data_IF_398995162511
#
_entry.id   IF_398995162511
#
_cell.length_a   1.000
_cell.length_b   1.000
_cell.length_c   1.000
_cell.angle_alpha   90.00
_cell.angle_beta   90.00
_cell.angle_gamma   90.00
#
_symmetry.space_group_name_H-M   'P 1'
#
loop_
_entity.id
_entity.type
_entity.pdbx_description
1 polymer ?
#
# COMPACT_ATOMS: atom_id res chain seq x y z
N UNK A 1 18.95 -28.30 8.91
CA UNK A 1 19.02 -26.57 7.87
C UNK A 1 19.61 -25.89 8.73
N UNK A 2 19.60 -26.49 10.27
CA UNK A 2 20.00 -25.07 11.59
C UNK A 2 21.41 -24.59 11.41
N UNK A 3 22.25 -25.86 11.04
CA UNK A 3 23.59 -25.62 11.05
C UNK A 3 24.44 -24.64 9.94
N UNK A 4 23.74 -24.63 8.82
CA UNK A 4 24.12 -23.63 7.25
C UNK A 4 23.96 -22.56 7.83
N UNK A 5 22.40 -22.15 8.48
CA UNK A 5 22.43 -20.93 8.92
C UNK A 5 23.09 -20.50 9.66
N UNK A 6 23.07 -20.92 10.36
CA UNK A 6 24.35 -20.83 11.46
C UNK A 6 25.78 -20.14 11.35
N UNK A 7 25.95 -20.65 10.22
CA UNK A 7 27.25 -20.70 9.61
C UNK A 7 27.63 -19.23 8.71
N UNK A 8 25.95 -19.22 8.02
CA UNK A 8 26.32 -18.08 7.56
C UNK A 8 26.34 -17.10 7.95
N UNK A 9 25.27 -16.76 9.00
CA UNK A 9 25.35 -15.40 10.00
C UNK A 9 26.68 -15.34 10.79
N UNK A 10 27.59 -16.41 11.15
CA UNK A 10 28.67 -16.13 11.71
C UNK A 10 29.48 -16.02 10.69
N UNK A 11 29.72 -15.96 9.53
CA UNK A 11 30.78 -15.65 8.74
C UNK A 11 30.37 -13.87 8.10
N UNK A 12 28.91 -13.10 8.08
CA UNK A 12 28.33 -12.20 8.39
C UNK A 12 29.19 -11.18 9.93
N UNK A 13 29.10 -12.13 10.91
CA UNK A 13 29.41 -11.06 11.86
C UNK A 13 31.20 -10.86 12.09
N UNK A 14 31.50 -12.30 11.66
CA UNK A 14 33.25 -11.82 11.06
C UNK A 14 33.44 -10.63 10.34
N UNK A 15 32.81 -10.69 9.31
CA UNK A 15 33.10 -9.68 8.19
C UNK A 15 32.69 -8.29 9.01
N UNK A 16 32.03 -7.95 9.64
CA UNK A 16 31.66 -6.83 9.87
C UNK A 16 31.81 -6.25 10.99
N UNK A 17 33.16 -6.65 11.64
CA UNK A 17 33.29 -6.78 12.72
C UNK A 17 31.79 -6.78 14.53
N UNK A 18 30.93 -6.95 14.08
CA UNK A 18 29.70 -6.53 14.65
C UNK A 18 29.16 -8.27 15.39
N UNK A 19 29.00 -7.52 16.87
CA UNK A 19 28.72 -8.83 17.81
C UNK A 19 27.06 -9.60 17.05
N UNK A 20 26.69 -10.38 17.44
CA UNK A 20 25.44 -10.69 16.95
C UNK A 20 24.08 -10.02 17.71
N UNK A 21 24.28 -9.58 18.44
CA UNK A 21 23.14 -8.29 19.22
C UNK A 21 23.33 -7.19 18.55
N UNK A 22 24.71 -6.34 17.86
CA UNK A 22 23.98 -5.44 17.31
C UNK A 22 23.43 -5.66 15.95
N UNK A 23 24.14 -6.87 15.27
CA UNK A 23 23.85 -6.85 14.11
C UNK A 23 22.24 -7.41 13.87
N UNK A 24 21.43 -8.19 14.98
CA UNK A 24 20.10 -8.10 15.23
C UNK A 24 19.32 -6.68 16.07
N UNK A 25 19.69 -6.19 16.48
CA UNK A 25 19.69 -4.74 16.73
C UNK A 25 19.21 -4.11 15.38
N UNK A 26 20.39 -3.82 14.33
CA UNK A 26 20.33 -3.08 12.94
C UNK A 26 19.16 -3.27 12.11
N UNK A 27 19.01 -5.02 12.43
CA UNK A 27 18.08 -5.48 11.44
C UNK A 27 16.92 -4.81 11.57
N UNK A 28 16.63 -5.11 13.12
CA UNK A 28 15.27 -4.69 13.41
C UNK A 28 15.07 -2.91 13.32
N UNK A 29 16.00 -2.16 13.31
CA UNK A 29 15.73 -0.64 13.34
C UNK A 29 15.47 -0.69 11.31
N UNK A 30 16.21 -1.37 10.54
CA UNK A 30 15.60 -0.96 9.20
C UNK A 30 14.41 -1.54 9.10
N UNK A 31 13.90 -2.76 9.66
CA UNK A 31 13.00 -3.31 9.01
C UNK A 31 11.90 -2.34 9.83
N UNK A 32 11.76 -2.08 10.81
CA UNK A 32 10.57 -1.33 11.44
C UNK A 32 11.03 0.37 11.33
N UNK A 33 11.79 1.05 10.47
CA UNK A 33 12.03 2.03 9.37
C UNK A 33 11.12 2.10 7.85
N UNK A 34 11.10 0.61 7.83
CA UNK A 34 10.64 0.43 6.49
C UNK A 34 9.18 0.09 6.49
N UNK A 35 8.66 -0.04 7.28
CA UNK A 35 7.26 -0.54 7.62
C UNK A 35 6.69 0.75 8.20
N UNK A 36 7.12 1.53 8.83
CA UNK A 36 6.90 2.83 9.30
C UNK A 36 6.73 3.61 8.09
N UNK A 37 7.73 3.53 7.37
CA UNK A 37 7.44 4.36 5.53
C UNK A 37 6.25 4.31 4.98
N UNK A 38 6.38 2.73 4.67
CA UNK A 38 5.31 1.99 4.48
C UNK A 38 3.95 2.69 4.53
N UNK A 39 3.73 2.82 5.83
CA UNK A 39 2.44 3.28 6.35
C UNK A 39 2.50 4.42 6.06
N UNK A 40 3.34 5.47 6.13
CA UNK A 40 3.10 6.59 5.57
C UNK A 40 2.49 6.62 4.54
N UNK A 41 3.29 6.17 3.18
CA UNK A 41 2.77 5.88 2.25
C UNK A 41 1.69 5.68 1.74
N UNK A 42 0.90 4.89 2.37
CA UNK A 42 -0.58 3.86 2.46
C UNK A 42 -1.70 5.05 3.28
N UNK A 43 -1.07 5.83 4.02
CA UNK A 43 -2.05 6.56 4.12
C UNK A 43 -2.36 7.97 3.30
N UNK A 44 -1.03 8.38 3.03
CA UNK A 44 -0.95 9.48 2.18
C UNK A 44 -1.70 9.13 0.65
N UNK A 45 -1.29 8.04 0.11
CA UNK A 45 -2.81 7.26 -0.98
C UNK A 45 -4.03 7.23 -0.72
N UNK A 46 -4.02 7.11 0.94
CA UNK A 46 -6.04 6.74 1.40
C UNK A 46 -6.28 8.47 1.10
N UNK A 47 -5.78 9.01 1.31
CA UNK A 47 -5.79 10.59 1.66
C UNK A 47 -5.80 11.23 0.36
N UNK A 48 -4.98 10.99 -0.71
CA UNK A 48 -5.28 11.28 -2.22
C UNK A 48 -6.60 10.84 -2.91
N UNK A 49 -6.31 9.52 -2.50
CA UNK A 49 -7.82 9.10 -3.46
C UNK A 49 -8.96 9.77 -2.51
N UNK A 50 -9.52 9.97 -1.41
CA UNK A 50 -10.24 10.28 -0.73
C UNK A 50 -10.85 11.88 -0.75
N UNK A 51 -9.33 13.16 -1.11
CA UNK A 51 -9.49 13.95 -1.56
C UNK A 51 -9.92 14.18 -3.31
N UNK A 52 -9.48 13.54 -3.55
CA UNK A 52 -9.92 13.45 -4.95
C UNK A 52 -11.48 12.76 -5.47
N UNK A 53 -11.96 11.79 -4.58
CA UNK A 53 -13.45 11.60 -4.60
C UNK A 53 -14.30 12.69 -3.98
N UNK A 54 -13.60 13.38 -3.00
CA UNK A 54 -14.44 14.67 -2.51
C UNK A 54 -14.33 15.83 -3.38
N UNK A 55 -13.20 15.92 -4.29
CA UNK A 55 -13.75 17.10 -5.44
C UNK A 55 -14.35 16.93 -5.91
N UNK A 56 -14.20 15.20 -6.84
CA UNK A 56 -15.33 15.12 -7.87
C UNK A 56 -16.43 15.14 -7.46
N UNK A 57 -17.11 14.54 -6.15
CA UNK A 57 -18.32 15.28 -5.69
C UNK A 57 -19.17 16.62 -5.52
N UNK A 58 -17.42 17.24 -5.53
CA UNK A 58 -18.18 18.69 -5.20
C UNK A 58 -18.56 19.17 -6.45
N UNK A 59 -17.56 18.80 -7.19
CA UNK A 59 -17.66 18.62 -8.51
C UNK A 59 -19.13 18.67 -9.20
N UNK A 60 -19.62 17.38 -9.26
CA UNK A 60 -20.66 16.82 -9.29
C UNK A 60 -22.06 17.75 -8.64
N UNK A 61 -21.68 18.01 -7.55
CA UNK A 61 -22.77 18.70 -7.15
C UNK A 61 -23.06 20.24 -7.92
N UNK A 62 -22.02 20.74 -8.53
CA UNK A 62 -22.26 22.07 -9.49
C UNK A 62 -22.73 22.34 -10.70
N UNK A 63 -23.06 20.93 -11.46
CA UNK A 63 -23.45 20.37 -12.16
C UNK A 63 -25.04 20.51 -12.56
N UNK A 64 -26.20 21.09 -11.54
CA UNK A 64 -27.43 20.56 -11.25
C UNK A 64 -28.19 21.72 -12.04
N UNK A 65 -27.19 22.73 -12.61
CA UNK A 65 -27.89 23.59 -13.28
C UNK A 65 -27.48 23.36 -15.11
N UNK A 66 -27.13 22.13 -15.16
CA UNK A 66 -26.56 21.88 -17.07
C UNK A 66 -27.59 21.31 -17.49
N UNK A 67 -27.45 21.58 -18.85
CA UNK A 67 -28.32 20.38 -19.99
C UNK A 67 -28.28 19.37 -19.57
N UNK A 68 -29.61 18.70 -19.51
CA UNK A 68 -30.43 17.03 -19.07
C UNK A 68 -28.89 16.24 -19.95
N UNK A 69 -28.80 16.35 -21.11
CA UNK A 69 -28.30 15.33 -21.73
C UNK A 69 -26.24 15.67 -21.64
N UNK A 70 -25.81 16.64 -21.51
CA UNK A 70 -24.24 16.95 -21.12
C UNK A 70 -24.45 16.39 -19.47
N UNK A 71 -25.32 16.53 -18.29
CA UNK A 71 -24.85 16.66 -17.09
C UNK A 71 -25.35 14.93 -17.15
N UNK A 72 -26.05 13.97 -17.75
CA UNK A 72 -25.89 12.52 -17.92
C UNK A 72 -24.58 11.90 -18.08
N UNK A 73 -23.86 12.42 -18.87
CA UNK A 73 -22.29 11.69 -19.66
C UNK A 73 -21.26 12.69 -18.38
N UNK A 74 -21.34 13.10 -18.19
CA UNK A 74 -20.27 14.06 -16.93
C UNK A 74 -20.77 13.10 -15.48
N UNK A 75 -22.17 12.56 -14.89
CA UNK A 75 -22.37 11.99 -13.84
C UNK A 75 -22.09 10.78 -14.42
N UNK A 76 -22.21 10.23 -15.31
CA UNK A 76 -21.35 8.66 -15.69
C UNK A 76 -20.18 8.78 -15.30
N UNK A 77 -19.28 9.72 -16.57
CA UNK A 77 -17.65 9.81 -15.99
C UNK A 77 -17.53 9.86 -14.61
N UNK A 78 -18.20 10.50 -14.04
CA UNK A 78 -17.78 10.83 -12.39
C UNK A 78 -18.12 9.69 -11.28
N UNK A 79 -19.06 8.74 -11.49
CA UNK A 79 -18.96 7.65 -11.05
C UNK A 79 -18.48 6.54 -11.05
N UNK A 80 -18.15 6.42 -12.37
CA UNK A 80 -16.58 5.74 -12.81
C UNK A 80 -15.41 5.77 -11.89
N UNK A 81 -15.36 7.04 -12.03
CA UNK A 81 -14.48 7.66 -11.16
C UNK A 81 -14.06 7.55 -9.76
N UNK A 82 -15.23 8.21 -9.21
CA UNK A 82 -15.64 7.70 -7.73
C UNK A 82 -15.47 6.45 -7.24
N UNK A 83 -16.24 5.42 -8.06
CA UNK A 83 -15.35 3.88 -7.74
C UNK A 83 -14.38 3.60 -7.77
N UNK A 84 -13.51 3.79 -8.74
CA UNK A 84 -12.24 3.51 -8.64
C UNK A 84 -11.14 4.16 -7.19
N UNK A 85 -11.49 5.89 -7.13
CA UNK A 85 -10.94 5.92 -5.71
C UNK A 85 -11.62 5.26 -4.85
N UNK A 86 -12.85 4.63 -4.25
CA UNK A 86 -13.46 4.17 -3.38
C UNK A 86 -12.42 2.76 -3.23
N UNK A 87 -12.15 2.50 -4.67
CA UNK A 87 -11.64 0.60 -4.88
C UNK A 87 -9.62 1.09 -4.02
N UNK A 88 -9.17 2.17 -4.58
CA UNK A 88 -7.87 2.89 -4.26
C UNK A 88 -8.13 2.88 -2.84
N UNK A 89 -8.65 3.52 -2.12
CA UNK A 89 -8.90 3.65 -0.52
C UNK A 89 -8.53 2.19 -0.12
N UNK A 90 -9.85 1.35 -0.42
CA UNK A 90 -10.09 -0.13 0.09
C UNK A 90 -8.74 -0.85 0.09
N UNK A 91 -7.77 -0.74 -1.19
CA UNK A 91 -6.67 -0.80 -1.32
C UNK A 91 -5.49 -0.40 -0.40
N UNK A 92 -5.55 0.36 0.16
CA UNK A 92 -4.62 1.28 0.74
C UNK A 92 -5.01 1.02 2.68
N UNK A 93 -6.04 0.52 2.60
CA UNK A 93 -6.53 0.00 4.06
C UNK A 93 -5.99 -1.48 3.69
N UNK A 94 -6.21 -1.97 3.01
CA UNK A 94 -6.08 -3.49 2.98
C UNK A 94 -4.17 -3.42 2.92
N UNK A 95 -3.40 -3.00 2.25
CA UNK A 95 -2.26 -2.59 2.66
C UNK A 95 -1.74 -1.97 4.12
N UNK A 96 -2.38 -1.32 4.43
CA UNK A 96 -2.13 -1.15 6.24
C UNK A 96 -2.86 -2.46 6.65
N UNK A 97 -3.44 -3.48 6.63
CA UNK A 97 -4.07 -4.66 7.22
C UNK A 97 -2.75 -5.48 7.24
N UNK A 98 -2.23 -5.79 5.73
CA UNK A 98 -0.68 -6.59 5.41
C UNK A 98 0.45 -5.94 6.46
N UNK A 99 0.58 -4.74 6.47
CA UNK A 99 1.72 -3.95 7.19
C UNK A 99 1.62 -4.52 8.81
N UNK A 100 0.27 -4.50 9.54
CA UNK A 100 0.18 -5.01 10.35
C UNK A 100 0.56 -6.50 10.93
N UNK A 101 0.37 -7.79 9.99
CA UNK A 101 0.53 -8.98 9.97
C UNK A 101 2.13 -8.99 9.32
N UNK A 102 2.76 -8.58 8.79
CA UNK A 102 3.95 -8.28 8.60
C UNK A 102 4.77 -8.14 10.15
N UNK A 103 4.73 -7.42 10.52
CA UNK A 103 5.13 -6.50 11.77
C UNK A 103 4.33 -7.66 12.97
N UNK A 104 3.23 -8.28 13.09
CA UNK A 104 3.25 -10.07 13.48
C UNK A 104 3.98 -10.73 13.43
N UNK A 105 4.67 -10.72 12.34
CA UNK A 105 4.83 -12.39 11.94
C UNK A 105 6.29 -12.18 11.65
N UNK A 106 6.78 -10.58 12.04
CA UNK A 106 7.96 -10.55 12.50
C UNK A 106 8.53 -10.84 13.91
N UNK A 107 7.72 -10.12 14.64
CA UNK A 107 7.71 -10.42 16.12
C UNK A 107 7.93 -12.19 16.20
N UNK A 108 6.88 -12.89 15.65
CA UNK A 108 6.78 -14.17 15.56
C UNK A 108 8.12 -14.82 15.20
N UNK A 109 9.02 -14.62 14.43
CA UNK A 109 10.09 -14.79 13.99
C UNK A 109 11.18 -14.57 14.74
N UNK A 110 10.89 -13.24 15.82
CA UNK A 110 11.96 -13.07 16.49
C UNK A 110 11.94 -14.16 17.72
N UNK A 111 10.99 -14.24 18.19
CA UNK A 111 10.22 -15.44 18.96
C UNK A 111 10.71 -16.94 18.60
N UNK A 112 10.55 -17.58 17.62
CA UNK A 112 10.69 -18.82 17.19
C UNK A 112 11.41 -18.63 15.42
N UNK A 113 12.58 -18.41 16.09
CA UNK A 113 13.58 -18.36 14.88
C UNK A 113 13.81 -18.96 13.34
N UNK A 114 13.22 -20.59 13.80
CA UNK A 114 13.12 -21.62 12.59
C UNK A 114 12.04 -21.80 12.32
N UNK A 115 10.99 -21.21 12.43
CA UNK A 115 9.78 -21.62 11.98
C UNK A 115 9.58 -21.04 10.40
N UNK A 116 9.91 -21.92 9.68
CA UNK A 116 9.38 -21.86 8.20
C UNK A 116 8.44 -20.90 7.55
N UNK A 117 7.41 -21.68 8.42
CA UNK A 117 5.86 -20.77 8.32
C UNK A 117 5.64 -19.68 8.66
N UNK A 118 6.42 -18.97 9.38
CA UNK A 118 6.20 -17.85 9.91
C UNK A 118 7.06 -16.64 8.86
N UNK A 119 7.84 -17.28 8.13
CA UNK A 119 9.20 -16.70 7.51
C UNK A 119 8.46 -16.49 5.99
N UNK A 120 7.18 -17.39 5.36
CA UNK A 120 6.60 -17.45 4.49
C UNK A 120 5.67 -16.38 4.63
N UNK A 121 4.98 -16.56 5.55
CA UNK A 121 3.91 -15.31 5.89
C UNK A 121 4.52 -14.11 5.85
N UNK A 122 5.70 -13.79 6.44
CA UNK A 122 5.87 -12.26 6.82
C UNK A 122 6.04 -12.25 5.62
N UNK A 123 7.34 -12.85 4.31
CA UNK A 123 7.24 -12.41 3.03
C UNK A 123 5.87 -12.11 2.26
N UNK A 124 5.41 -12.91 2.60
CA UNK A 124 3.59 -13.26 1.90
C UNK A 124 3.11 -11.98 2.04
N UNK A 125 2.77 -11.59 3.42
CA UNK A 125 1.95 -10.06 3.96
C UNK A 125 2.59 -9.10 3.48
N UNK A 126 4.09 -8.96 3.37
CA UNK A 126 4.84 -8.03 2.64
C UNK A 126 4.99 -7.50 0.92
N UNK A 127 4.67 -8.65 0.45
CA UNK A 127 4.38 -8.28 -1.12
C UNK A 127 3.11 -8.36 -1.19
N UNK A 128 1.98 -9.00 -0.60
CA UNK A 128 0.77 -8.28 -0.48
C UNK A 128 0.59 -6.84 -0.63
N UNK A 129 0.81 -6.14 1.07
CA UNK A 129 1.27 -5.09 1.39
C UNK A 129 2.05 -3.71 0.32
N UNK A 130 2.89 -4.72 0.01
CA UNK A 130 3.50 -4.03 -1.37
C UNK A 130 2.64 -3.81 -2.99
N UNK A 131 1.81 -4.91 -3.13
CA UNK A 131 0.71 -5.18 -4.99
C UNK A 131 -0.56 -4.12 -4.36
N UNK A 132 -1.25 -3.83 -3.43
CA UNK A 132 -1.83 -3.12 -2.71
C UNK A 132 -1.25 -1.57 -2.77
N UNK A 133 -0.42 -1.39 -2.27
CA UNK A 133 0.06 0.36 -2.01
C UNK A 133 0.38 0.45 -4.05
N UNK A 134 0.66 -0.28 -4.69
CA UNK A 134 0.55 -0.31 -6.58
C UNK A 134 -0.48 -0.61 -6.84
N UNK A 135 -1.63 -1.02 -6.27
CA UNK A 135 -2.70 -1.16 -6.71
C UNK A 135 -3.54 -0.14 -6.33
N UNK A 136 -3.61 0.51 -5.32
CA UNK A 136 -4.36 1.94 -4.94
C UNK A 136 -3.48 3.40 -5.47
N UNK A 137 -2.44 3.51 -5.87
CA UNK A 137 -1.54 4.43 -7.04
C UNK A 137 -2.56 3.96 -8.35
N UNK A 138 -2.05 2.97 -8.66
CA UNK A 138 -2.58 2.40 -10.21
C UNK A 138 -4.02 2.75 -10.29
N UNK A 139 -5.19 2.75 -9.38
CA UNK A 139 -6.60 2.91 -9.10
C UNK A 139 -7.42 4.61 -9.28
N UNK A 140 -5.91 5.25 -8.65
CA UNK A 140 -5.99 6.45 -8.70
C UNK A 140 -5.70 6.78 -9.99
N UNK A 141 -4.97 6.74 -10.87
CA UNK A 141 -3.93 7.21 -12.11
C UNK A 141 -5.55 6.97 -12.90
N UNK A 142 -6.03 5.28 -13.17
CA UNK A 142 -7.20 4.78 -14.09
C UNK A 142 -8.60 5.99 -13.80
N UNK A 143 -8.83 6.31 -12.51
CA UNK A 143 -9.62 7.01 -12.15
C UNK A 143 -9.97 8.44 -12.77
N UNK A 144 -8.44 8.72 -12.36
CA UNK A 144 -8.41 10.53 -13.45
C UNK A 144 -8.48 10.49 -14.60
N UNK A 145 -8.13 9.24 -15.11
CA UNK A 145 -8.08 9.29 -16.87
C UNK A 145 -9.83 8.60 -17.21
N UNK A 146 -10.59 8.03 -16.44
CA UNK A 146 -12.03 7.69 -16.55
C UNK A 146 -12.79 9.03 -16.82
N UNK A 147 -12.18 9.89 -15.53
CA UNK A 147 -12.71 11.20 -15.74
C UNK A 147 -12.62 12.27 -16.63
N UNK A 148 -10.99 12.13 -16.78
CA UNK A 148 -10.50 12.90 -18.45
C UNK A 148 -11.59 13.06 -19.36
N UNK A 149 -11.59 11.30 -19.48
CA UNK A 149 -12.24 11.07 -20.73
C UNK A 149 -13.82 11.28 -21.03
N UNK A 150 -14.27 11.63 -20.03
CA UNK A 150 -15.91 12.11 -19.92
C UNK A 150 -15.80 13.40 -20.13
N UNK A 151 -14.80 13.94 -20.11
CA UNK A 151 -15.15 15.99 -20.06
C UNK A 151 -14.49 16.04 -21.45
N UNK A 152 -13.54 15.24 -22.27
CA UNK A 152 -12.95 15.42 -23.27
C UNK A 152 -14.11 15.05 -24.43
N UNK A 153 -15.18 14.22 -24.27
CA UNK A 153 -16.22 13.87 -25.00
C UNK A 153 -17.46 15.06 -25.13
N UNK A 154 -17.09 16.34 -23.91
CA UNK A 154 -18.25 16.95 -23.64
C UNK A 154 -17.51 18.68 -24.14
N UNK A 155 -16.57 18.58 -23.81
CA UNK A 155 -16.07 19.98 -24.23
C UNK A 155 -14.91 19.85 -25.93
#
# INVERSE_FOLDING_TARGET
MGKAASGAVQNVLERTGKTRAEYLEEHRFFNDKTIETSKVVLRSEMLINGAAAVAVLGFVASIGSWDVERGAQVLQGASGALMRYVFGVSAAIAGLMFSYFTHYSQVQLTNNPISAGWRRANICFHVLGMASAVSALGLFIWGAYVLQASFSTIF
#
